data_IF_614103124501
#
_entry.id   IF_614103124501
#
_cell.length_a   1.000
_cell.length_b   1.000
_cell.length_c   1.000
_cell.angle_alpha   90.00
_cell.angle_beta   90.00
_cell.angle_gamma   90.00
#
_symmetry.space_group_name_H-M   'P 1'
#
loop_
_entity.id
_entity.type
_entity.pdbx_description
1 polymer ?
#
# COMPACT_ATOMS: atom_id res chain seq x y z
N UNK A 1 65.64 19.96 15.97
CA UNK A 1 64.36 19.07 16.47
C UNK A 1 63.49 20.16 16.46
N UNK A 2 62.24 20.11 15.26
CA UNK A 2 60.90 20.74 15.51
C UNK A 2 60.34 20.36 16.19
N UNK A 3 59.39 20.82 16.87
CA UNK A 3 58.74 20.68 17.85
C UNK A 3 56.93 20.88 17.22
N UNK A 4 56.14 19.84 17.15
CA UNK A 4 54.75 20.26 16.69
C UNK A 4 54.10 20.54 17.53
N UNK A 5 53.27 21.52 18.12
CA UNK A 5 52.32 21.28 18.91
C UNK A 5 50.54 21.27 17.85
N UNK A 6 49.87 20.41 18.01
CA UNK A 6 49.12 19.86 17.29
C UNK A 6 47.76 20.15 18.23
N UNK A 7 47.20 21.99 18.05
CA UNK A 7 45.73 22.22 18.73
C UNK A 7 44.50 21.91 18.23
N UNK A 8 44.12 21.08 19.15
CA UNK A 8 42.51 20.34 19.24
C UNK A 8 41.20 21.33 19.60
N UNK A 9 40.17 21.41 18.16
CA UNK A 9 39.56 22.45 18.46
C UNK A 9 38.14 21.81 18.97
N UNK A 10 38.00 21.74 20.20
CA UNK A 10 36.44 20.99 20.65
C UNK A 10 35.45 21.94 19.57
N UNK A 11 34.80 21.25 18.86
CA UNK A 11 33.39 21.53 18.52
C UNK A 11 31.86 21.40 19.57
N UNK A 12 32.01 22.77 19.79
CA UNK A 12 30.60 22.78 20.99
C UNK A 12 29.37 22.52 19.86
N UNK A 13 28.51 21.77 20.23
CA UNK A 13 27.52 20.84 19.64
C UNK A 13 26.08 22.25 20.04
N UNK A 14 25.80 23.04 19.85
CA UNK A 14 24.45 23.99 20.04
C UNK A 14 23.19 23.38 19.40
N UNK A 15 22.92 22.53 20.74
CA UNK A 15 21.36 21.86 20.42
C UNK A 15 20.48 22.57 20.73
N UNK A 16 19.84 23.09 19.31
CA UNK A 16 18.84 23.51 19.09
C UNK A 16 17.56 22.68 18.73
N UNK A 17 16.81 22.71 20.15
CA UNK A 17 15.52 22.02 19.97
C UNK A 17 14.75 22.84 18.58
N UNK A 18 14.87 21.92 17.46
CA UNK A 18 14.10 22.57 16.30
C UNK A 18 11.92 21.60 16.62
N UNK A 19 11.36 22.86 17.21
CA UNK A 19 9.93 22.04 18.05
C UNK A 19 9.24 21.93 16.16
N UNK A 20 9.28 20.82 15.42
CA UNK A 20 8.46 20.52 14.48
C UNK A 20 7.16 20.89 15.02
N UNK A 21 6.35 22.08 14.47
CA UNK A 21 5.19 22.40 14.53
C UNK A 21 4.35 21.32 13.28
N UNK A 22 3.56 20.50 13.69
CA UNK A 22 2.63 19.77 13.00
C UNK A 22 1.71 20.25 12.22
N UNK A 23 2.03 20.56 10.95
CA UNK A 23 1.61 21.06 10.07
C UNK A 23 0.35 19.91 9.12
N UNK A 24 -0.81 20.59 9.98
CA UNK A 24 -1.73 18.91 9.28
C UNK A 24 -1.88 19.53 8.15
N UNK A 25 -1.82 17.73 7.69
CA UNK A 25 -2.04 17.80 5.81
C UNK A 25 -3.72 17.28 5.51
N UNK A 26 -4.15 18.66 4.98
CA UNK A 26 -5.58 19.01 4.59
C UNK A 26 -5.50 18.19 3.13
N UNK A 27 -6.18 16.93 2.51
CA UNK A 27 -6.22 16.38 1.43
C UNK A 27 -6.72 17.74 0.50
N UNK A 28 -6.64 18.06 -1.15
CA UNK A 28 -7.51 19.19 -1.93
C UNK A 28 -8.03 18.10 -2.32
N UNK A 29 -9.30 18.92 -1.96
CA UNK A 29 -10.72 17.53 -2.80
C UNK A 29 -11.06 18.51 -3.07
N UNK A 30 -11.10 19.07 -4.56
CA UNK A 30 -11.93 20.04 -5.64
C UNK A 30 -12.82 18.94 -6.65
N UNK A 31 -14.25 19.56 -6.91
CA UNK A 31 -15.11 19.25 -7.77
C UNK A 31 -14.75 19.05 -8.76
N UNK A 32 -13.63 19.71 -9.40
CA UNK A 32 -13.22 19.26 -10.90
C UNK A 32 -11.83 18.42 -11.24
N UNK A 33 -11.76 17.52 -9.71
CA UNK A 33 -10.04 16.96 -9.50
C UNK A 33 -10.78 15.40 -10.33
N UNK A 34 -9.92 14.86 -11.01
CA UNK A 34 -9.64 14.20 -11.29
C UNK A 34 -8.46 13.11 -10.42
N UNK A 35 -8.67 11.93 -10.12
CA UNK A 35 -7.58 11.48 -8.89
C UNK A 35 -7.55 9.63 -9.98
N UNK A 36 -6.12 9.41 -9.85
CA UNK A 36 -5.66 8.23 -10.19
C UNK A 36 -4.49 7.35 -9.53
N UNK A 37 -5.24 6.09 -9.08
CA UNK A 37 -4.28 5.00 -7.97
C UNK A 37 -3.82 3.86 -8.69
N UNK A 38 -3.05 2.89 -8.46
CA UNK A 38 -2.32 1.87 -8.83
C UNK A 38 -1.62 1.42 -7.90
N UNK A 39 -2.37 0.20 -7.85
CA UNK A 39 -1.88 -0.54 -6.18
C UNK A 39 -1.29 -2.10 -7.11
N UNK A 40 -0.98 -2.55 -6.14
CA UNK A 40 -0.21 -4.41 -6.40
C UNK A 40 -0.51 -5.11 -5.35
N UNK A 41 -0.70 -6.26 -5.46
CA UNK A 41 -1.51 -6.82 -4.33
C UNK A 41 -1.70 -8.47 -4.38
N UNK A 42 -2.46 -9.40 -4.21
CA UNK A 42 -2.92 -10.72 -4.12
C UNK A 42 -4.34 -11.03 -3.93
N UNK A 43 -4.84 -11.86 -5.24
CA UNK A 43 -6.28 -11.60 -5.31
C UNK A 43 -6.07 -13.56 -4.53
N UNK A 44 -7.23 -13.55 -3.30
CA UNK A 44 -7.79 -14.90 -3.16
C UNK A 44 -9.03 -14.59 -3.66
N UNK A 45 -9.58 -15.91 -3.87
CA UNK A 45 -11.19 -16.13 -4.51
C UNK A 45 -11.51 -17.66 -4.37
N UNK A 46 -12.65 -17.86 -4.39
CA UNK A 46 -13.61 -19.40 -4.46
C UNK A 46 -14.83 -18.79 -5.20
N UNK A 47 -14.81 -19.58 -6.15
CA UNK A 47 -16.06 -19.91 -7.21
C UNK A 47 -16.69 -21.50 -7.30
N UNK A 48 -17.49 -21.48 -6.98
CA UNK A 48 -18.51 -22.75 -7.37
C UNK A 48 -19.67 -22.95 -8.33
N UNK A 49 -19.16 -24.03 -9.12
CA UNK A 49 -19.88 -24.80 -10.26
C UNK A 49 -20.85 -25.51 -10.11
N UNK A 50 -22.47 -25.73 -9.92
CA UNK A 50 -23.18 -26.21 -9.71
C UNK A 50 -23.89 -26.70 -10.99
N UNK A 51 -23.96 -28.05 -11.37
CA UNK A 51 -24.42 -28.57 -11.71
C UNK A 51 -25.84 -29.14 -11.35
N UNK A 52 -27.20 -29.06 -11.66
CA UNK A 52 -28.68 -29.51 -11.16
C UNK A 52 -29.11 -30.65 -12.42
N UNK A 53 -29.88 -31.74 -12.45
CA UNK A 53 -30.63 -32.14 -12.81
C UNK A 53 -32.28 -31.66 -12.94
N UNK A 54 -32.84 -31.45 -14.42
CA UNK A 54 -33.21 -30.70 -14.52
C UNK A 54 -34.39 -30.97 -14.24
N UNK A 55 -35.10 -32.40 -13.92
CA UNK A 55 -36.55 -33.07 -14.08
C UNK A 55 -36.87 -32.79 -12.03
N UNK A 56 -35.61 -32.92 -11.58
CA UNK A 56 -35.67 -33.44 -10.21
C UNK A 56 -35.64 -32.01 -9.17
N UNK A 57 -34.62 -31.18 -10.19
CA UNK A 57 -33.76 -30.06 -9.61
C UNK A 57 -32.60 -30.43 -8.39
N UNK A 58 -32.49 -31.84 -8.19
CA UNK A 58 -31.10 -32.17 -7.37
C UNK A 58 -30.18 -31.98 -7.97
N UNK A 59 -28.51 -31.21 -6.82
CA UNK A 59 -27.52 -31.11 -7.43
C UNK A 59 -27.13 -32.32 -7.80
N UNK A 60 -26.68 -32.23 -9.41
CA UNK A 60 -26.22 -33.58 -9.65
C UNK A 60 -24.24 -33.47 -9.61
N UNK A 61 -23.40 -32.02 -9.46
CA UNK A 61 -21.93 -31.92 -9.74
C UNK A 61 -21.78 -30.53 -8.60
N UNK A 62 -21.05 -30.80 -8.28
CA UNK A 62 -20.21 -29.89 -6.79
C UNK A 62 -18.28 -29.46 -8.04
N UNK A 63 -18.09 -28.21 -8.29
CA UNK A 63 -17.06 -28.37 -8.72
C UNK A 63 -16.60 -26.85 -7.67
N UNK A 64 -15.57 -26.67 -7.10
CA UNK A 64 -14.94 -25.66 -6.46
C UNK A 64 -13.75 -25.31 -6.70
N UNK A 65 -13.43 -24.27 -7.99
CA UNK A 65 -12.70 -23.51 -8.18
C UNK A 65 -11.93 -22.83 -6.90
N UNK A 66 -10.42 -22.69 -6.81
CA UNK A 66 -9.76 -22.04 -5.74
C UNK A 66 -9.05 -21.43 -5.96
N UNK A 67 -8.70 -19.84 -6.40
CA UNK A 67 -7.81 -19.29 -6.53
C UNK A 67 -7.12 -18.56 -4.83
N UNK A 68 -5.49 -19.01 -5.22
CA UNK A 68 -4.80 -18.30 -3.90
C UNK A 68 -3.56 -17.78 -4.13
N UNK A 69 -3.75 -16.59 -3.59
CA UNK A 69 -1.96 -16.13 -3.99
C UNK A 69 -1.44 -15.30 -5.23
N UNK A 70 -2.72 -15.33 -5.77
CA UNK A 70 -2.77 -14.73 -7.25
C UNK A 70 -1.90 -13.08 -7.56
N UNK A 71 -1.36 -12.91 -8.00
CA UNK A 71 -0.42 -11.35 -7.70
C UNK A 71 -1.76 -10.43 -8.98
N UNK A 72 -1.44 -9.22 -8.24
CA UNK A 72 -2.78 -8.69 -8.97
C UNK A 72 -2.17 -7.10 -9.00
N UNK A 73 -2.68 -6.33 -10.24
CA UNK A 73 -2.65 -5.18 -10.06
C UNK A 73 -3.28 -4.23 -10.51
N UNK A 74 -3.88 -3.44 -9.41
CA UNK A 74 -4.85 -2.68 -9.78
C UNK A 74 -4.88 -1.32 -9.83
N UNK A 75 -6.12 -0.72 -11.17
CA UNK A 75 -6.12 0.57 -11.36
C UNK A 75 -7.59 1.13 -10.87
N UNK A 76 -7.32 2.57 -10.49
CA UNK A 76 -8.56 3.16 -10.50
C UNK A 76 -8.17 4.44 -11.12
N UNK A 77 -9.99 5.22 -11.36
CA UNK A 77 -9.70 6.86 -11.92
C UNK A 77 -10.93 7.23 -11.16
N UNK A 78 -10.92 8.16 -10.70
CA UNK A 78 -12.18 8.80 -9.87
C UNK A 78 -12.37 10.46 -10.38
N UNK A 79 -13.66 10.75 -10.36
CA UNK A 79 -13.67 12.55 -10.88
C UNK A 79 -14.49 12.44 -9.68
#
# INVERSE_FOLDING_TARGET
MKKHAIAVMMIAVFSESVYAESTLFIPDVSPDSVTTSLSVGVLNGKSRELVYDTDTGRKSSHLVWNSKNVPTLQGAVSS
#
